data_IF_009047858605
#
_entry.id   IF_009047858605
#
_cell.length_a   1.000
_cell.length_b   1.000
_cell.length_c   1.000
_cell.angle_alpha   90.00
_cell.angle_beta   90.00
_cell.angle_gamma   90.00
#
_symmetry.space_group_name_H-M   'P 1'
#
loop_
_entity.id
_entity.type
_entity.pdbx_description
1 polymer ?
#
# COMPACT_ATOMS: atom_id res chain seq x y z
N UNK A 1 46.29 -50.92 -44.28
CA UNK A 1 45.15 -51.53 -44.77
C UNK A 1 44.34 -50.01 -44.79
N UNK A 2 43.72 -50.36 -46.28
CA UNK A 2 43.48 -48.80 -46.83
C UNK A 2 42.14 -49.55 -47.44
N UNK A 3 41.01 -48.85 -47.29
CA UNK A 3 39.95 -48.56 -48.61
C UNK A 3 38.42 -47.60 -48.04
N UNK A 4 39.00 -46.44 -48.58
CA UNK A 4 37.90 -45.69 -48.83
C UNK A 4 36.54 -45.94 -50.08
N UNK A 5 35.32 -45.21 -50.03
CA UNK A 5 34.71 -45.92 -51.64
C UNK A 5 34.96 -43.88 -52.17
N UNK A 6 34.24 -44.30 -53.44
CA UNK A 6 34.84 -42.80 -53.93
C UNK A 6 33.26 -42.20 -54.39
N UNK A 7 33.48 -40.84 -55.00
CA UNK A 7 33.01 -40.02 -55.57
C UNK A 7 32.24 -40.35 -56.66
N UNK A 8 31.01 -39.89 -57.28
CA UNK A 8 30.56 -40.36 -58.74
C UNK A 8 30.17 -39.18 -59.74
N UNK A 9 30.13 -38.70 -60.67
CA UNK A 9 30.32 -37.32 -61.38
C UNK A 9 29.16 -36.81 -61.73
N UNK A 10 29.08 -35.49 -62.09
CA UNK A 10 28.15 -34.72 -62.60
C UNK A 10 27.68 -35.26 -64.25
N UNK A 11 26.31 -35.00 -64.54
CA UNK A 11 26.24 -34.10 -65.72
C UNK A 11 25.18 -32.82 -65.69
N UNK A 12 25.44 -31.59 -65.54
CA UNK A 12 24.20 -30.73 -66.56
C UNK A 12 25.08 -30.61 -68.15
N UNK A 13 24.41 -30.25 -68.75
CA UNK A 13 22.85 -29.00 -68.61
C UNK A 13 22.05 -29.40 -69.94
N UNK A 14 20.47 -28.85 -69.56
CA UNK A 14 19.77 -28.41 -70.44
C UNK A 14 19.09 -27.09 -69.97
N UNK A 15 19.18 -26.07 -71.02
CA UNK A 15 18.84 -24.99 -71.23
C UNK A 15 17.42 -25.04 -71.96
N UNK A 16 16.18 -24.25 -71.07
CA UNK A 16 15.38 -23.46 -72.38
C UNK A 16 14.77 -22.78 -71.32
N UNK A 17 14.77 -21.52 -71.74
CA UNK A 17 13.50 -20.60 -71.47
C UNK A 17 12.42 -20.90 -72.21
N UNK A 18 11.47 -20.01 -71.82
CA UNK A 18 10.75 -19.26 -70.82
C UNK A 18 9.24 -19.38 -71.19
N UNK A 19 8.53 -19.66 -70.05
CA UNK A 19 6.96 -19.28 -69.60
C UNK A 19 6.88 -18.31 -68.36
N UNK A 20 5.68 -17.80 -68.92
CA UNK A 20 5.48 -16.42 -68.38
C UNK A 20 4.72 -16.65 -67.00
N UNK A 21 4.06 -16.20 -65.97
CA UNK A 21 3.55 -16.58 -64.80
C UNK A 21 3.83 -15.14 -63.73
N UNK A 22 2.43 -14.56 -64.02
CA UNK A 22 1.93 -13.58 -62.90
C UNK A 22 2.58 -13.18 -61.58
N UNK A 23 3.17 -12.13 -61.79
CA UNK A 23 2.44 -10.74 -60.67
C UNK A 23 1.72 -12.28 -59.26
N UNK A 24 2.91 -12.47 -58.33
CA UNK A 24 2.47 -12.32 -57.06
C UNK A 24 2.93 -11.75 -56.40
N UNK A 25 2.73 -9.96 -55.69
CA UNK A 25 3.08 -9.01 -54.99
C UNK A 25 3.20 -10.38 -53.65
N UNK A 26 4.46 -10.51 -52.77
CA UNK A 26 4.44 -11.16 -51.86
C UNK A 26 3.99 -10.37 -50.38
N UNK A 27 2.68 -10.20 -50.45
CA UNK A 27 2.45 -9.38 -48.89
C UNK A 27 3.40 -9.75 -47.82
N UNK A 28 4.19 -8.42 -47.74
CA UNK A 28 4.74 -8.39 -46.22
C UNK A 28 3.73 -9.09 -45.21
N UNK A 29 3.72 -10.28 -43.96
CA UNK A 29 2.92 -10.09 -43.03
C UNK A 29 3.32 -9.02 -42.45
N UNK A 30 2.36 -8.22 -42.17
CA UNK A 30 2.11 -6.95 -41.43
C UNK A 30 2.04 -7.74 -39.80
N UNK A 31 2.94 -8.03 -38.89
CA UNK A 31 3.17 -8.17 -37.30
C UNK A 31 1.68 -7.58 -36.98
N UNK A 32 1.31 -9.54 -36.49
CA UNK A 32 -0.34 -8.96 -35.88
C UNK A 32 0.36 -8.32 -34.38
N UNK A 33 -0.88 -7.10 -33.95
CA UNK A 33 -0.32 -6.96 -32.73
C UNK A 33 -0.73 -7.75 -31.51
N UNK A 34 0.43 -8.17 -30.71
CA UNK A 34 0.80 -8.65 -29.75
C UNK A 34 -0.72 -8.58 -28.90
N UNK A 35 -1.35 -9.05 -28.14
CA UNK A 35 -2.29 -8.70 -27.26
C UNK A 35 -1.33 -7.63 -25.88
N UNK A 36 -2.27 -7.11 -25.52
CA UNK A 36 -1.39 -6.17 -24.16
C UNK A 36 -1.08 -7.03 -23.34
N UNK A 37 -0.28 -7.11 -22.81
CA UNK A 37 0.60 -7.68 -21.61
C UNK A 37 -0.63 -6.83 -20.45
N UNK A 38 -1.54 -8.04 -19.77
CA UNK A 38 -1.99 -7.45 -18.67
C UNK A 38 -1.20 -7.17 -17.23
N UNK A 39 -1.30 -5.99 -16.90
CA UNK A 39 -0.14 -6.06 -16.00
C UNK A 39 -0.54 -6.15 -14.57
N UNK A 40 0.02 -7.32 -14.75
CA UNK A 40 -0.47 -8.07 -12.46
C UNK A 40 0.21 -7.31 -12.02
N UNK A 41 1.13 -6.27 -11.97
CA UNK A 41 1.41 -5.38 -10.77
C UNK A 41 0.43 -4.88 -9.77
N UNK A 42 0.39 -5.47 -8.75
CA UNK A 42 -0.56 -5.02 -7.36
C UNK A 42 0.18 -3.29 -7.06
N UNK A 43 1.35 -2.95 -7.26
CA UNK A 43 1.76 -2.11 -6.32
C UNK A 43 2.98 -1.37 -7.73
N UNK A 44 2.85 0.44 -7.03
CA UNK A 44 3.64 1.34 -7.81
C UNK A 44 5.09 0.78 -7.87
N UNK A 45 6.06 1.60 -8.41
CA UNK A 45 7.65 1.08 -9.11
C UNK A 45 7.89 1.92 -9.03
N UNK A 46 8.83 2.53 -8.83
CA UNK A 46 9.19 4.04 -8.71
C UNK A 46 11.13 3.52 -9.34
N UNK A 47 10.95 3.88 -10.39
CA UNK A 47 12.74 3.65 -10.93
C UNK A 47 13.81 4.65 -10.61
N UNK A 48 14.76 3.71 -10.16
CA UNK A 48 15.85 4.82 -9.31
C UNK A 48 17.01 4.21 -9.26
N UNK A 49 18.13 4.19 -9.63
CA UNK A 49 19.55 3.89 -9.75
C UNK A 49 20.04 4.64 -8.42
N UNK A 50 19.83 3.23 -7.36
CA UNK A 50 20.80 3.63 -5.53
C UNK A 50 21.32 2.16 -5.77
N UNK A 51 22.97 2.58 -5.51
CA UNK A 51 23.47 1.45 -4.83
C UNK A 51 23.26 0.82 -3.47
N UNK A 52 23.11 -0.45 -3.59
CA UNK A 52 23.17 -1.38 -2.46
C UNK A 52 23.68 -2.16 -2.18
N UNK A 53 23.78 -2.63 -1.06
CA UNK A 53 24.76 -3.92 -0.62
C UNK A 53 23.83 -5.49 -0.89
N UNK A 54 23.96 -6.19 -1.11
CA UNK A 54 23.69 -7.49 -0.99
C UNK A 54 24.30 -8.16 -0.48
N UNK A 55 23.77 -8.86 0.73
CA UNK A 55 24.35 -10.12 1.62
C UNK A 55 23.60 -11.44 0.95
N UNK A 56 24.58 -12.29 0.85
CA UNK A 56 24.10 -13.81 0.52
C UNK A 56 24.42 -14.23 2.00
N UNK A 57 23.72 -15.29 1.81
CA UNK A 57 23.88 -16.64 3.36
C UNK A 57 25.13 -17.45 2.36
N UNK A 58 26.14 -17.12 3.88
CA UNK A 58 27.29 -17.52 3.67
C UNK A 58 28.62 -17.39 2.87
N UNK A 59 28.28 -15.83 2.49
CA UNK A 59 29.53 -15.32 2.17
C UNK A 59 29.83 -13.51 2.98
N UNK A 60 30.59 -13.71 3.64
CA UNK A 60 31.28 -12.63 4.50
C UNK A 60 30.98 -12.03 3.86
N UNK A 61 31.28 -11.10 2.88
CA UNK A 61 31.67 -10.04 2.51
C UNK A 61 29.80 -9.14 1.37
N UNK A 62 29.51 -8.18 1.77
CA UNK A 62 28.40 -7.94 1.04
C UNK A 62 28.76 -7.34 -0.50
N UNK A 63 27.80 -7.50 -1.31
CA UNK A 63 28.05 -7.37 -2.75
C UNK A 63 27.52 -5.92 -3.23
N UNK A 64 28.06 -4.94 -3.90
CA UNK A 64 27.50 -4.06 -4.13
C UNK A 64 26.58 -4.21 -5.18
N UNK A 65 25.70 -3.75 -5.44
CA UNK A 65 24.47 -3.78 -6.80
C UNK A 65 24.06 -1.99 -7.07
N UNK A 66 23.53 -2.14 -7.96
CA UNK A 66 22.86 -1.09 -8.64
C UNK A 66 21.25 -1.54 -8.93
N UNK A 67 20.57 -0.80 -7.92
CA UNK A 67 19.07 -0.84 -7.86
C UNK A 67 18.51 -0.08 -9.08
N UNK A 68 17.54 -0.67 -9.72
CA UNK A 68 16.94 -0.02 -10.94
C UNK A 68 15.46 0.43 -10.80
N UNK A 69 14.82 -0.73 -9.93
CA UNK A 69 13.32 0.15 -9.55
C UNK A 69 12.98 -0.13 -8.02
N UNK A 70 12.15 0.37 -7.41
CA UNK A 70 11.75 -0.56 -5.95
C UNK A 70 10.28 0.11 -5.79
N UNK A 71 9.69 -0.46 -5.16
CA UNK A 71 8.54 -0.92 -5.04
C UNK A 71 8.16 -0.79 -3.66
N UNK A 72 7.05 -0.80 -2.61
CA UNK A 72 6.11 -0.96 -1.28
C UNK A 72 6.81 -2.53 -1.25
N UNK A 73 6.62 -3.36 -2.16
CA UNK A 73 6.60 -4.95 -2.04
C UNK A 73 7.66 -5.67 -2.88
N UNK A 74 8.85 -4.90 -3.11
CA UNK A 74 9.70 -5.63 -4.03
C UNK A 74 10.82 -4.45 -4.29
N UNK A 75 11.51 -5.00 -5.18
CA UNK A 75 12.92 -4.02 -5.72
C UNK A 75 13.25 -5.06 -7.03
N UNK A 76 14.31 -4.64 -7.95
CA UNK A 76 14.91 -4.50 -8.85
C UNK A 76 16.11 -4.25 -9.15
N UNK A 77 17.52 -5.18 -9.11
CA UNK A 77 18.88 -4.54 -9.13
C UNK A 77 19.43 -5.63 -10.00
N UNK A 78 20.62 -4.78 -10.82
CA UNK A 78 21.79 -5.36 -11.35
C UNK A 78 23.05 -5.50 -10.54
N UNK A 79 23.71 -6.48 -10.57
CA UNK A 79 24.59 -7.01 -9.51
C UNK A 79 25.48 -8.35 -10.76
N UNK A 80 27.03 -8.43 -10.03
CA UNK A 80 27.58 -9.05 -10.78
C UNK A 80 27.52 -10.53 -10.22
N UNK A 81 27.19 -11.06 -10.10
CA UNK A 81 27.09 -12.35 -9.08
C UNK A 81 27.34 -13.92 -9.23
N UNK A 82 28.38 -14.87 -8.68
CA UNK A 82 28.53 -16.13 -9.43
C UNK A 82 27.34 -16.69 -9.41
N UNK A 83 27.28 -17.21 -10.95
CA UNK A 83 26.45 -17.88 -11.31
C UNK A 83 25.52 -18.92 -10.48
N UNK A 84 26.41 -19.69 -10.18
CA UNK A 84 26.53 -21.33 -9.31
C UNK A 84 25.72 -21.54 -7.92
N UNK A 85 25.70 -20.25 -7.60
CA UNK A 85 24.91 -20.04 -5.90
C UNK A 85 23.81 -19.00 -6.32
N UNK A 86 22.92 -18.25 -7.07
CA UNK A 86 22.04 -17.64 -6.35
C UNK A 86 21.05 -17.88 -5.49
N UNK A 87 21.24 -17.74 -3.53
CA UNK A 87 19.97 -18.41 -3.00
C UNK A 87 18.90 -17.96 -3.12
N UNK A 88 17.98 -18.91 -2.49
CA UNK A 88 16.46 -17.95 -2.59
C UNK A 88 16.48 -17.15 -1.81
N UNK A 89 16.93 -16.48 -0.67
CA UNK A 89 16.89 -15.58 0.25
C UNK A 89 17.97 -14.70 0.38
N UNK A 90 17.98 -13.15 0.05
CA UNK A 90 19.35 -12.72 0.51
C UNK A 90 18.85 -11.23 1.24
N UNK A 91 19.91 -10.63 2.00
CA UNK A 91 19.18 -8.98 2.96
C UNK A 91 19.90 -8.28 2.04
N UNK A 92 18.81 -7.54 1.60
CA UNK A 92 18.82 -6.00 0.63
C UNK A 92 19.28 -5.11 1.97
N UNK A 93 20.24 -4.19 1.49
CA UNK A 93 20.76 -2.85 2.22
C UNK A 93 20.90 -1.66 1.54
N UNK A 94 19.32 -0.59 1.59
CA UNK A 94 19.42 0.09 1.07
C UNK A 94 19.96 1.48 2.14
N UNK A 95 20.85 2.38 1.60
CA UNK A 95 21.56 3.76 2.26
C UNK A 95 19.88 4.63 2.01
N UNK A 96 20.44 5.17 3.25
CA UNK A 96 19.89 6.24 4.23
C UNK A 96 20.23 7.05 4.53
N UNK A 97 20.02 7.82 5.35
CA UNK A 97 20.72 9.24 5.78
C UNK A 97 21.95 9.28 6.19
N UNK A 98 23.02 9.61 5.92
CA UNK A 98 24.10 9.67 7.09
C UNK A 98 24.81 8.31 7.15
N UNK A 99 24.50 7.66 8.23
CA UNK A 99 25.23 5.90 8.16
C UNK A 99 23.91 5.09 8.25
N UNK A 100 22.74 5.81 8.17
CA UNK A 100 21.82 4.90 8.52
C UNK A 100 21.55 4.14 7.54
N UNK A 101 20.86 3.17 7.62
CA UNK A 101 20.36 1.46 6.18
C UNK A 101 19.17 1.24 6.65
N UNK A 102 18.50 1.00 5.72
CA UNK A 102 16.88 0.45 5.42
C UNK A 102 17.40 -1.44 4.87
N UNK A 103 17.02 -2.07 6.16
CA UNK A 103 17.71 -3.63 5.68
C UNK A 103 16.21 -4.42 5.50
N UNK A 104 16.42 -5.16 4.54
CA UNK A 104 15.65 -6.04 4.16
C UNK A 104 15.81 -7.58 4.11
N UNK A 105 15.18 -7.97 4.42
CA UNK A 105 14.83 -9.74 3.95
C UNK A 105 13.81 -9.82 2.68
N UNK A 106 14.15 -10.45 1.25
CA UNK A 106 13.92 -10.70 0.75
C UNK A 106 14.22 -12.23 -0.27
N UNK A 107 13.00 -12.76 -0.93
CA UNK A 107 13.04 -13.86 -1.86
C UNK A 107 13.34 -13.32 -2.99
N UNK A 108 14.83 -14.11 -3.86
CA UNK A 108 14.82 -14.15 -5.16
C UNK A 108 13.73 -14.53 -6.06
N UNK A 109 13.05 -13.50 -6.88
CA UNK A 109 11.46 -14.26 -7.99
C UNK A 109 12.10 -14.50 -9.17
N UNK A 110 13.07 -14.00 -9.35
CA UNK A 110 13.58 -13.99 -10.63
C UNK A 110 14.89 -13.45 -10.76
N UNK A 111 15.79 -14.52 -11.95
CA UNK A 111 17.05 -13.84 -12.20
C UNK A 111 17.11 -13.86 -13.50
N UNK A 112 17.54 -13.14 -14.42
CA UNK A 112 18.06 -12.84 -16.09
C UNK A 112 19.36 -12.63 -16.19
N UNK A 113 20.27 -13.41 -16.79
CA UNK A 113 21.62 -13.22 -16.83
C UNK A 113 21.81 -12.36 -18.28
N UNK A 114 22.70 -10.97 -18.09
CA UNK A 114 22.78 -9.95 -18.78
C UNK A 114 24.17 -10.34 -19.31
N UNK A 115 24.43 -9.65 -20.44
CA UNK A 115 26.04 -9.47 -20.81
C UNK A 115 27.07 -9.37 -19.89
N UNK A 116 28.19 -9.88 -20.19
CA UNK A 116 29.05 -9.47 -18.95
C UNK A 116 29.08 -9.90 -17.94
N UNK A 117 28.57 -10.86 -17.91
CA UNK A 117 28.11 -11.75 -16.45
C UNK A 117 27.62 -11.19 -15.28
N UNK A 118 26.83 -10.22 -15.84
CA UNK A 118 25.89 -9.49 -14.45
C UNK A 118 24.26 -10.27 -14.85
N UNK A 119 23.77 -10.05 -13.93
CA UNK A 119 22.41 -10.67 -13.25
C UNK A 119 21.69 -9.21 -13.10
N UNK A 120 20.27 -9.23 -14.13
CA UNK A 120 18.96 -8.87 -13.44
C UNK A 120 18.20 -9.43 -12.39
N UNK A 121 18.09 -8.96 -11.45
CA UNK A 121 17.80 -9.84 -9.97
C UNK A 121 16.73 -8.76 -9.89
N UNK A 122 15.15 -9.53 -9.26
CA UNK A 122 14.09 -9.31 -9.24
C UNK A 122 13.29 -9.76 -7.73
N UNK A 123 13.41 -9.02 -6.98
CA UNK A 123 13.41 -9.93 -4.96
C UNK A 123 12.05 -9.02 -4.52
N UNK A 124 11.49 -10.34 -3.68
CA UNK A 124 9.85 -9.72 -3.40
C UNK A 124 10.84 -9.63 -1.98
N UNK A 125 9.92 -8.72 -1.17
CA UNK A 125 10.47 -8.13 0.87
C UNK A 125 9.65 -9.04 1.02
N UNK A 126 10.25 -9.72 2.29
CA UNK A 126 9.56 -11.22 3.11
C UNK A 126 9.45 -10.40 4.32
N UNK A 127 10.79 -9.88 4.61
CA UNK A 127 10.85 -9.26 6.53
C UNK A 127 11.50 -7.95 6.41
N UNK A 128 10.72 -7.07 7.32
CA UNK A 128 11.31 -5.83 7.09
C UNK A 128 11.05 -5.20 8.92
N UNK A 129 11.99 -4.49 9.14
CA UNK A 129 11.69 -4.21 11.01
C UNK A 129 10.92 -2.50 10.41
N UNK A 130 10.36 -2.44 11.72
CA UNK A 130 8.99 -1.50 11.33
C UNK A 130 9.74 0.01 11.43
N UNK A 131 11.15 0.16 11.82
CA UNK A 131 12.31 1.30 11.26
C UNK A 131 12.82 1.39 9.62
N UNK A 132 12.75 -0.05 9.74
CA UNK A 132 13.28 -0.24 7.93
C UNK A 132 11.78 0.04 7.04
N UNK A 133 10.89 -0.42 7.65
CA UNK A 133 9.49 0.42 6.80
C UNK A 133 9.24 1.63 6.94
N UNK A 134 9.09 2.57 7.66
CA UNK A 134 8.96 4.09 8.08
C UNK A 134 9.66 4.32 7.07
N UNK A 135 11.21 4.14 7.16
CA UNK A 135 12.04 4.71 6.20
C UNK A 135 11.58 4.25 4.59
N UNK A 136 11.69 3.04 4.46
CA UNK A 136 11.02 2.72 2.93
C UNK A 136 9.95 3.63 2.47
N UNK A 137 9.20 3.57 2.70
CA UNK A 137 7.73 4.25 2.74
C UNK A 137 7.96 6.36 2.43
N UNK A 138 9.23 6.59 3.40
CA UNK A 138 9.86 7.81 3.14
C UNK A 138 10.80 8.03 2.05
N UNK A 139 11.49 7.14 1.71
CA UNK A 139 12.27 6.93 0.17
C UNK A 139 11.15 6.53 -0.95
N UNK A 140 10.38 5.93 -0.97
CA UNK A 140 9.32 5.81 -2.10
C UNK A 140 8.50 7.65 -1.88
N UNK A 141 8.31 7.79 -0.80
CA UNK A 141 7.54 8.95 -1.74
C UNK A 141 8.39 10.07 -1.71
N UNK A 142 9.84 10.17 -1.30
CA UNK A 142 10.87 11.18 -2.18
C UNK A 142 11.04 10.87 -3.52
N UNK A 143 11.25 9.84 -3.86
CA UNK A 143 11.72 8.95 -5.00
C UNK A 143 10.47 9.49 -5.96
N UNK A 144 9.32 9.68 -5.88
CA UNK A 144 8.19 9.97 -6.40
C UNK A 144 7.95 10.96 -6.63
N UNK A 145 8.00 12.16 -5.46
CA UNK A 145 8.00 13.09 -5.55
C UNK A 145 9.24 13.90 -6.44
N UNK A 146 10.68 13.24 -6.60
CA UNK A 146 10.88 13.31 -7.55
C UNK A 146 11.30 13.25 -9.13
N UNK A 147 10.01 12.58 -9.57
CA UNK A 147 9.30 12.73 -11.15
C UNK A 147 8.38 13.12 -11.53
N UNK A 148 8.33 13.83 -12.27
CA UNK A 148 7.91 14.80 -12.44
C UNK A 148 6.77 14.53 -13.43
N UNK A 149 6.30 13.38 -13.65
CA UNK A 149 5.29 12.92 -14.73
C UNK A 149 4.52 11.76 -14.24
N UNK A 150 3.75 11.62 -13.53
CA UNK A 150 3.49 11.00 -12.69
C UNK A 150 1.51 11.56 -12.19
N UNK A 151 0.62 11.38 -12.52
CA UNK A 151 -1.06 11.65 -12.41
C UNK A 151 -0.88 11.68 -11.16
N UNK A 152 -1.37 12.42 -10.28
CA UNK A 152 -1.74 12.84 -8.48
C UNK A 152 -2.22 11.69 -7.80
N UNK A 153 -1.93 10.65 -8.05
CA UNK A 153 -2.49 8.89 -7.37
C UNK A 153 -1.31 9.00 -6.19
N UNK A 154 -0.55 10.17 -5.67
CA UNK A 154 0.73 10.19 -5.15
C UNK A 154 0.34 9.69 -4.06
N UNK A 155 -0.57 9.08 -3.01
CA UNK A 155 -1.06 8.21 -1.86
C UNK A 155 -1.12 6.68 -2.07
N UNK A 156 -1.37 6.12 -3.26
CA UNK A 156 -2.12 4.59 -3.23
C UNK A 156 -0.53 3.83 -3.92
N UNK A 157 0.63 4.22 -2.66
CA UNK A 157 1.60 3.69 -3.00
C UNK A 157 1.66 2.19 -2.66
N UNK A 158 0.60 1.63 -1.87
CA UNK A 158 0.39 0.34 -1.31
C UNK A 158 -1.46 0.54 -0.99
N UNK A 159 -1.91 -0.70 -1.40
CA UNK A 159 -3.76 -1.25 -0.52
C UNK A 159 -3.36 -0.78 0.96
N UNK A 160 -4.41 -0.53 1.70
CA UNK A 160 -4.37 -0.33 3.11
C UNK A 160 -5.76 -0.97 3.30
N UNK A 161 -5.68 -2.07 4.20
CA UNK A 161 -6.84 -2.64 4.81
C UNK A 161 -6.71 -2.04 6.20
N UNK A 162 -7.95 -1.18 6.42
CA UNK A 162 -8.36 -0.57 7.82
C UNK A 162 -9.24 -1.58 8.43
N UNK A 163 -8.94 -2.10 9.85
CA UNK A 163 -9.95 -2.43 10.78
C UNK A 163 -10.28 -1.58 11.92
N UNK A 164 -11.43 -1.42 11.78
CA UNK A 164 -12.17 -0.36 12.34
C UNK A 164 -12.78 -1.51 13.71
N UNK A 165 -12.23 -1.58 15.02
CA UNK A 165 -12.86 -1.90 16.37
C UNK A 165 -13.46 -1.15 16.86
N UNK A 166 -14.41 -1.87 16.96
CA UNK A 166 -15.34 -1.05 18.10
C UNK A 166 -15.56 -1.56 19.80
N UNK A 167 -15.52 -2.17 19.68
CA UNK A 167 -15.06 -2.77 21.51
C UNK A 167 -13.65 -3.33 21.72
N UNK A 168 -13.07 -3.73 23.34
CA UNK A 168 -11.87 -3.71 23.95
C UNK A 168 -11.47 -5.52 23.66
N UNK A 169 -12.88 -6.34 23.13
CA UNK A 169 -12.22 -7.77 23.67
C UNK A 169 -12.39 -8.02 22.15
N UNK A 170 -12.56 -7.30 21.41
CA UNK A 170 -12.31 -7.70 19.59
C UNK A 170 -10.65 -7.23 19.78
N UNK A 171 -10.74 -5.86 19.79
CA UNK A 171 -9.19 -5.85 19.80
C UNK A 171 -8.20 -6.41 20.41
N UNK A 172 -8.63 -7.05 22.09
CA UNK A 172 -7.79 -8.11 22.17
C UNK A 172 -7.15 -9.63 21.37
N UNK A 173 -8.85 -9.94 20.57
CA UNK A 173 -8.58 -11.00 20.45
C UNK A 173 -7.75 -10.83 18.38
N UNK A 174 -8.36 -9.35 18.49
CA UNK A 174 -7.03 -9.28 16.95
C UNK A 174 -5.44 -8.99 17.33
N UNK A 175 -5.42 -8.51 18.51
CA UNK A 175 -3.73 -8.15 19.02
C UNK A 175 -3.24 -9.47 19.55
N UNK A 176 -4.07 -10.62 20.31
CA UNK A 176 -3.47 -11.99 20.09
C UNK A 176 -3.34 -12.63 19.21
N UNK A 177 -4.16 -12.74 17.87
CA UNK A 177 -3.64 -13.04 16.43
C UNK A 177 -2.75 -12.60 15.94
N UNK A 178 -2.32 -11.78 15.93
CA UNK A 178 -1.46 -10.66 15.10
C UNK A 178 0.13 -11.15 16.04
N UNK A 179 -0.06 -11.20 17.52
CA UNK A 179 1.03 -11.61 18.14
C UNK A 179 1.33 -13.02 17.73
N UNK A 180 0.30 -14.45 17.32
CA UNK A 180 0.74 -14.91 16.65
C UNK A 180 1.23 -15.30 15.56
N UNK A 181 1.43 -13.88 14.58
CA UNK A 181 1.81 -13.65 13.48
C UNK A 181 0.88 -14.15 11.78
N UNK A 182 -0.36 -14.46 12.56
CA UNK A 182 -1.28 -14.54 11.54
C UNK A 182 -2.71 -14.22 12.11
N UNK A 183 -3.21 -13.23 10.88
CA UNK A 183 -4.87 -12.98 11.17
C UNK A 183 -5.60 -12.98 10.03
N UNK A 184 -6.71 -13.70 10.77
CA UNK A 184 -8.12 -14.11 9.29
C UNK A 184 -8.93 -13.06 9.89
N UNK A 185 -9.56 -12.00 8.50
CA UNK A 185 -10.15 -11.43 8.17
C UNK A 185 -11.02 -11.31 7.02
N UNK A 186 -12.37 -10.88 7.01
CA UNK A 186 -13.34 -10.74 6.23
C UNK A 186 -13.51 -9.49 5.45
N UNK A 187 -13.38 -9.00 4.15
CA UNK A 187 -13.52 -7.90 3.34
C UNK A 187 -14.17 -8.23 2.37
N UNK A 188 -14.83 -6.86 1.72
CA UNK A 188 -15.87 -7.06 0.48
C UNK A 188 -14.56 -7.28 -0.76
N UNK A 189 -13.80 -6.79 -0.47
CA UNK A 189 -12.50 -6.10 -1.86
C UNK A 189 -11.89 -7.83 -2.27
N UNK A 190 -11.50 -7.77 -3.84
CA UNK A 190 -10.27 -9.02 -3.65
C UNK A 190 -9.18 -8.42 -3.80
N UNK A 191 -8.49 -9.42 -2.73
CA UNK A 191 -7.18 -9.50 -2.92
C UNK A 191 -6.09 -10.47 -3.46
N UNK A 192 -5.15 -10.33 -3.93
CA UNK A 192 -4.00 -11.39 -4.56
C UNK A 192 -3.52 -12.10 -3.89
N UNK A 193 -3.36 -13.40 -3.51
CA UNK A 193 -2.47 -14.51 -2.89
C UNK A 193 -1.23 -13.91 -3.24
N UNK A 194 -0.33 -13.63 -2.55
CA UNK A 194 0.73 -12.42 -2.23
C UNK A 194 1.54 -11.34 -2.28
N UNK A 195 -0.12 -11.22 -2.24
CA UNK A 195 0.31 -9.57 -2.41
C UNK A 195 0.10 -8.87 -0.75
N UNK A 196 1.33 -7.85 -0.60
CA UNK A 196 1.49 -7.40 0.53
C UNK A 196 0.49 -6.01 0.62
N UNK A 197 -0.06 -6.04 1.19
CA UNK A 197 -0.71 -4.71 2.10
C UNK A 197 -0.16 -4.33 4.03
N UNK A 198 -0.46 -3.08 3.36
CA UNK A 198 -0.76 -2.18 4.50
C UNK A 198 -2.02 -2.62 5.40
N UNK A 199 -2.00 -3.11 7.00
CA UNK A 199 -2.76 -3.07 7.64
C UNK A 199 -3.14 -2.01 8.73
N UNK A 200 -3.81 -1.49 9.03
CA UNK A 200 -3.97 -0.35 10.04
C UNK A 200 -5.25 -0.99 10.91
N UNK A 201 -4.77 -0.59 12.46
CA UNK A 201 -5.85 -0.95 13.05
C UNK A 201 -6.08 -0.16 14.02
N UNK A 202 -7.06 0.72 13.54
CA UNK A 202 -8.09 1.87 14.64
C UNK A 202 -8.71 1.02 15.79
N UNK A 203 -8.84 1.89 16.63
CA UNK A 203 -9.89 2.12 17.70
C UNK A 203 -10.89 3.53 17.36
N UNK A 204 -11.64 3.46 17.33
CA UNK A 204 -12.86 4.96 17.78
C UNK A 204 -11.89 5.39 18.38
N UNK A 205 -11.53 5.80 19.31
CA UNK A 205 -11.39 6.67 20.51
C UNK A 205 -9.43 6.10 21.00
N UNK A 206 -8.76 7.71 21.39
CA UNK A 206 -7.37 7.76 22.60
C UNK A 206 -6.06 6.75 22.08
N UNK A 207 -6.32 5.78 21.32
CA UNK A 207 -5.04 4.86 20.91
C UNK A 207 -4.77 4.85 19.99
N UNK A 208 -3.30 5.02 19.76
CA UNK A 208 -2.41 5.28 18.99
C UNK A 208 -2.67 4.07 17.76
N UNK A 209 -3.12 4.29 15.96
CA UNK A 209 -3.23 3.46 15.23
C UNK A 209 -2.34 2.30 15.15
N UNK A 210 -2.66 1.32 15.29
CA UNK A 210 -1.12 0.56 14.59
C UNK A 210 -0.85 0.13 13.07
N UNK A 211 -0.06 -0.17 12.64
CA UNK A 211 0.27 -0.15 11.00
C UNK A 211 1.23 -0.96 11.26
N UNK A 212 0.88 -2.32 10.53
CA UNK A 212 1.60 -3.26 10.45
C UNK A 212 1.59 -3.69 8.86
N UNK A 213 2.52 -4.07 8.33
CA UNK A 213 3.09 -5.09 7.07
C UNK A 213 2.50 -6.42 6.89
N UNK A 214 1.19 -6.53 6.18
CA UNK A 214 0.80 -8.40 5.93
C UNK A 214 1.23 -8.77 4.57
N UNK A 215 0.59 -9.71 4.21
CA UNK A 215 1.06 -10.81 3.44
C UNK A 215 -0.12 -11.03 3.07
N UNK A 216 -0.82 -11.25 2.12
CA UNK A 216 -2.40 -12.23 1.69
C UNK A 216 -1.58 -13.46 1.49
N UNK A 217 -1.99 -14.31 2.47
CA UNK A 217 -1.80 -16.04 1.94
C UNK A 217 -2.74 -16.88 1.64
N UNK A 218 -3.81 -16.67 1.76
CA UNK A 218 -5.24 -17.74 0.96
C UNK A 218 -5.83 -16.56 1.03
N UNK A 219 -6.76 -16.82 -0.05
CA UNK A 219 -8.08 -16.00 -0.24
C UNK A 219 -9.07 -17.03 -0.09
N UNK A 220 -10.47 -17.43 0.57
CA UNK A 220 -11.51 -17.63 0.38
C UNK A 220 -13.00 -17.31 0.23
N UNK A 221 -13.33 -17.18 -0.96
CA UNK A 221 -14.88 -16.28 -1.60
C UNK A 221 -16.05 -17.10 -0.42
N UNK A 222 -16.68 -16.28 0.11
CA UNK A 222 -17.73 -16.51 0.73
C UNK A 222 -19.44 -16.09 0.27
N UNK A 223 -19.70 -17.56 -0.21
CA UNK A 223 -21.12 -16.97 -0.89
C UNK A 223 -22.32 -16.81 0.45
N UNK A 224 -22.66 -15.13 0.29
CA UNK A 224 -23.99 -15.17 1.01
C UNK A 224 -25.17 -15.52 0.17
N UNK A 225 -26.13 -16.52 0.16
CA UNK A 225 -27.10 -16.34 0.07
C UNK A 225 -27.95 -15.27 -0.12
N UNK A 226 -28.21 -14.52 1.21
CA UNK A 226 -29.10 -13.15 1.31
C UNK A 226 -28.35 -11.77 0.79
N UNK A 227 -27.00 -12.10 0.42
CA UNK A 227 -26.16 -10.89 -0.24
C UNK A 227 -25.97 -11.46 -1.89
N UNK A 228 -26.58 -11.32 -2.67
CA UNK A 228 -26.43 -11.84 -3.89
C UNK A 228 -25.67 -10.81 -4.45
N UNK A 229 -25.64 -9.51 -4.32
CA UNK A 229 -25.28 -8.40 -4.46
C UNK A 229 -23.78 -8.26 -4.04
N UNK A 230 -23.48 -8.77 -2.71
CA UNK A 230 -22.12 -8.49 -2.32
C UNK A 230 -21.17 -9.81 -2.01
N UNK A 231 -20.08 -9.74 -2.89
CA UNK A 231 -18.88 -10.88 -2.43
C UNK A 231 -18.32 -10.79 -1.31
N UNK A 232 -17.98 -11.42 -0.58
CA UNK A 232 -17.36 -11.56 0.41
C UNK A 232 -16.20 -12.39 0.15
N UNK A 233 -14.86 -11.78 1.18
CA UNK A 233 -13.55 -12.86 1.10
C UNK A 233 -13.14 -12.51 2.62
N UNK A 234 -12.90 -14.07 2.33
CA UNK A 234 -12.22 -14.37 3.74
C UNK A 234 -10.39 -14.29 3.80
N UNK A 235 -9.86 -13.31 4.03
CA UNK A 235 -8.55 -13.53 3.77
C UNK A 235 -7.60 -14.16 4.90
N UNK A 236 -6.70 -14.80 4.99
CA UNK A 236 -5.16 -14.94 5.80
C UNK A 236 -4.32 -14.55 5.44
N UNK A 237 -3.93 -13.88 6.74
CA UNK A 237 -2.77 -12.79 6.25
C UNK A 237 -1.31 -13.18 7.33
N UNK A 238 -0.25 -12.83 6.93
CA UNK A 238 1.08 -13.04 7.42
C UNK A 238 1.66 -12.05 7.61
N UNK A 239 2.22 -11.57 8.86
CA UNK A 239 2.77 -10.25 9.03
C UNK A 239 4.37 -10.49 8.34
N UNK A 240 5.05 -9.40 7.85
CA UNK A 240 6.03 -9.22 7.20
C UNK A 240 7.00 -8.42 8.24
N UNK A 241 7.00 -8.81 9.59
CA UNK A 241 7.85 -8.28 10.52
C UNK A 241 8.52 -9.11 11.04
N UNK A 242 9.75 -9.03 11.99
CA UNK A 242 10.48 -9.95 12.54
C UNK A 242 9.45 -10.24 13.89
N UNK A 243 8.33 -11.47 13.95
CA UNK A 243 7.96 -11.82 15.17
C UNK A 243 8.12 -11.96 16.23
N UNK A 244 8.96 -11.97 16.94
CA UNK A 244 9.36 -11.39 18.37
C UNK A 244 9.09 -9.91 18.46
N UNK A 245 9.77 -9.37 17.33
CA UNK A 245 9.48 -7.89 17.62
C UNK A 245 7.85 -7.18 17.43
N UNK A 246 6.98 -8.15 16.90
CA UNK A 246 5.79 -7.97 16.62
C UNK A 246 4.87 -8.36 17.92
N UNK A 247 5.70 -9.74 18.73
CA UNK A 247 5.22 -10.13 19.91
C UNK A 247 5.11 -9.53 21.02
N UNK A 248 6.31 -8.81 21.01
CA UNK A 248 6.68 -7.75 22.21
C UNK A 248 5.82 -6.55 22.28
N UNK A 249 5.91 -6.18 21.08
CA UNK A 249 4.95 -4.62 20.75
C UNK A 249 3.48 -5.00 21.20
N UNK A 250 3.13 -6.03 20.81
CA UNK A 250 1.59 -6.47 21.03
C UNK A 250 1.33 -6.57 22.45
N UNK A 251 2.13 -7.47 22.95
CA UNK A 251 1.99 -7.62 24.58
C UNK A 251 2.25 -6.75 25.42
N UNK A 252 3.04 -5.46 25.14
CA UNK A 252 2.97 -4.02 25.49
C UNK A 252 1.76 -3.20 25.17
N UNK A 253 1.05 -3.29 24.06
CA UNK A 253 -0.23 -3.21 24.24
C UNK A 253 -1.19 -3.55 24.89
N UNK A 254 -1.16 -4.92 24.76
CA UNK A 254 -2.57 -5.77 25.45
C UNK A 254 -2.41 -5.32 27.07
N UNK A 255 -1.20 -5.34 27.99
CA UNK A 255 -0.85 -4.32 29.34
C UNK A 255 -1.31 -3.44 29.40
N UNK A 256 -1.95 -2.60 27.70
CA UNK A 256 -2.46 -1.03 28.50
C UNK A 256 -3.93 -0.81 28.07
N UNK A 257 -4.50 -2.23 27.41
CA UNK A 257 -5.85 -2.16 27.35
C UNK A 257 -6.38 -2.50 29.06
N UNK A 258 -7.28 -1.46 28.68
CA UNK A 258 -8.43 -2.07 30.07
C UNK A 258 -8.63 -3.47 30.50
N UNK A 259 -9.07 -4.23 31.31
CA UNK A 259 -9.21 -5.23 31.80
C UNK A 259 -10.51 -5.29 31.19
N UNK A 260 -10.72 -6.35 30.35
CA UNK A 260 -12.43 -6.81 29.77
C UNK A 260 -13.04 -6.89 30.78
N UNK A 261 -13.92 -6.32 31.56
CA UNK A 261 -14.64 -6.63 32.52
C UNK A 261 -15.81 -7.01 31.75
N UNK A 262 -16.36 -8.67 32.36
CA UNK A 262 -17.30 -9.49 31.81
C UNK A 262 -18.67 -8.87 32.39
N UNK A 263 -18.88 -7.88 31.73
CA UNK A 263 -20.22 -7.36 31.52
C UNK A 263 -21.01 -7.89 30.45
N UNK A 264 -21.70 -8.85 31.16
CA UNK A 264 -22.81 -9.65 30.77
C UNK A 264 -24.10 -9.07 29.72
N UNK A 265 -23.54 -7.45 29.50
CA UNK A 265 -24.55 -7.05 28.54
C UNK A 265 -24.01 -6.54 27.33
N UNK A 266 -22.37 -7.51 26.85
CA UNK A 266 -22.71 -7.37 25.24
C UNK A 266 -23.40 -7.80 24.50
N UNK A 267 -24.07 -6.86 24.09
CA UNK A 267 -25.42 -6.96 22.73
C UNK A 267 -25.71 -7.85 21.68
N UNK A 268 -24.06 -8.62 21.54
CA UNK A 268 -24.60 -10.00 20.90
C UNK A 268 -23.42 -11.54 21.74
N UNK A 269 -24.10 -11.44 22.97
CA UNK A 269 -23.76 -12.87 24.01
C UNK A 269 -25.07 -13.88 23.21
N UNK A 270 -25.60 -13.46 22.66
CA UNK A 270 -26.09 -14.64 21.46
C UNK A 270 -25.81 -14.67 19.89
N UNK A 271 -25.17 -13.73 19.71
CA UNK A 271 -24.95 -14.10 18.46
C UNK A 271 -23.42 -15.35 17.70
N UNK A 272 -24.11 -16.01 16.50
CA UNK A 272 -23.45 -16.89 16.55
C UNK A 272 -21.61 -16.73 16.34
N UNK A 273 -21.28 -17.26 16.32
CA UNK A 273 -19.59 -17.25 16.49
C UNK A 273 -18.90 -16.26 15.44
N UNK A 274 -19.64 -16.84 13.77
CA UNK A 274 -19.24 -15.89 12.88
C UNK A 274 -19.78 -14.40 12.64
N UNK A 275 -21.04 -14.25 13.71
CA UNK A 275 -21.17 -13.24 13.89
C UNK A 275 -20.43 -12.02 14.37
N UNK A 276 -19.96 -12.83 15.72
CA UNK A 276 -18.90 -12.56 16.54
C UNK A 276 -17.82 -12.05 16.17
N UNK A 277 -17.22 -12.66 14.87
CA UNK A 277 -16.00 -12.75 14.27
C UNK A 277 -16.28 -11.64 13.42
N UNK A 278 -16.97 -10.62 12.42
CA UNK A 278 -17.05 -10.06 11.53
C UNK A 278 -16.44 -8.67 12.27
N UNK A 279 -15.30 -8.48 12.50
CA UNK A 279 -14.56 -7.30 12.14
C UNK A 279 -14.77 -6.72 10.29
N UNK A 280 -15.67 -5.79 10.76
CA UNK A 280 -16.09 -5.48 9.42
C UNK A 280 -14.69 -4.29 8.87
N UNK A 281 -13.79 -5.45 8.41
CA UNK A 281 -12.71 -4.34 7.71
C UNK A 281 -12.85 -3.53 6.46
N UNK A 282 -13.07 -1.92 6.61
CA UNK A 282 -13.63 -0.91 5.94
C UNK A 282 -11.85 -1.16 4.86
N UNK A 283 -11.80 -1.64 3.51
CA UNK A 283 -10.79 -0.60 2.82
C UNK A 283 -11.43 0.44 2.67
N UNK A 284 -10.21 1.34 2.78
CA UNK A 284 -9.94 2.61 2.37
C UNK A 284 -9.55 2.80 1.25
N UNK A 285 -9.82 2.04 0.33
CA UNK A 285 -9.52 2.46 -1.16
C UNK A 285 -9.08 4.02 -0.69
N UNK A 286 -7.47 4.58 -0.93
CA UNK A 286 -7.00 6.25 -1.20
C UNK A 286 -7.74 6.39 -2.28
N UNK A 287 -8.86 6.41 -2.86
CA UNK A 287 -9.50 6.40 -4.60
C UNK A 287 -11.20 5.68 -4.36
N UNK A 288 -12.09 6.18 -3.29
CA UNK A 288 -13.18 6.39 -3.78
C UNK A 288 -13.63 7.70 -4.71
N UNK A 289 -14.04 7.19 -5.64
CA UNK A 289 -14.27 8.50 -6.47
C UNK A 289 -15.28 9.38 -6.16
N UNK A 290 -14.44 10.29 -5.53
CA UNK A 290 -14.87 12.07 -6.22
C UNK A 290 -15.69 11.91 -7.24
N UNK A 291 -16.54 12.41 -6.75
CA UNK A 291 -17.80 13.18 -7.59
C UNK A 291 -16.70 14.33 -8.16
N UNK A 292 -17.22 14.23 -9.41
CA UNK A 292 -15.86 15.50 -10.27
C UNK A 292 -14.86 16.06 -9.47
N UNK A 293 -13.65 15.78 -9.47
CA UNK A 293 -12.42 17.02 -8.77
C UNK A 293 -13.00 18.45 -8.85
N UNK A 294 -13.46 18.85 -9.04
CA UNK A 294 -14.06 20.46 -9.27
C UNK A 294 -14.96 20.48 -8.04
N UNK A 295 -15.37 19.50 -7.79
CA UNK A 295 -16.71 19.15 -6.62
C UNK A 295 -16.65 18.99 -4.62
N UNK A 296 -15.03 18.62 -4.78
CA UNK A 296 -14.01 18.23 -3.42
C UNK A 296 -14.83 19.50 -2.54
N UNK A 297 -14.73 19.63 -1.68
CA UNK A 297 -14.10 21.02 -0.72
C UNK A 297 -12.96 20.71 -0.44
N UNK A 298 -11.93 21.90 -0.02
CA UNK A 298 -10.29 21.91 0.07
C UNK A 298 -10.12 21.35 1.64
N UNK A 299 -11.29 21.34 2.68
CA UNK A 299 -11.07 20.89 3.91
C UNK A 299 -11.24 19.26 3.84
N UNK A 300 -12.64 18.64 3.08
CA UNK A 300 -12.22 17.47 2.60
C UNK A 300 -11.14 17.02 2.05
N UNK A 301 -10.22 17.58 1.55
CA UNK A 301 -9.63 16.75 0.41
C UNK A 301 -8.32 16.84 1.25
N UNK A 302 -7.80 18.09 2.26
CA UNK A 302 -6.79 17.90 2.79
C UNK A 302 -6.64 18.26 3.99
N UNK A 303 -7.81 19.05 4.92
CA UNK A 303 -7.81 18.71 6.17
C UNK A 303 -9.00 18.44 6.99
N UNK A 304 -9.46 16.43 6.33
CA UNK A 304 -10.06 15.70 6.99
C UNK A 304 -10.08 15.79 8.77
N UNK A 305 -9.20 16.09 9.19
CA UNK A 305 -8.72 16.46 10.75
C UNK A 305 -9.39 17.11 11.39
N UNK A 306 -9.72 18.45 10.93
CA UNK A 306 -10.11 19.59 11.31
C UNK A 306 -11.86 19.24 11.40
N UNK A 307 -12.26 18.81 10.00
CA UNK A 307 -13.60 17.95 10.06
C UNK A 307 -13.80 17.25 10.99
N UNK A 308 -13.54 16.34 11.20
CA UNK A 308 -13.68 15.10 12.14
C UNK A 308 -13.86 15.76 13.69
N UNK A 309 -12.85 16.91 14.06
CA UNK A 309 -13.04 17.45 15.20
C UNK A 309 -13.90 18.24 15.17
N UNK A 310 -14.70 19.05 14.41
CA UNK A 310 -16.01 19.91 14.26
C UNK A 310 -17.37 19.28 14.29
N UNK A 311 -16.71 18.41 13.31
CA UNK A 311 -18.16 17.32 13.51
C UNK A 311 -18.44 16.54 15.18
N UNK A 312 -17.76 16.37 15.98
CA UNK A 312 -17.35 15.66 16.76
C UNK A 312 -18.19 17.17 17.88
N UNK A 313 -18.14 17.72 17.70
CA UNK A 313 -19.00 19.31 18.61
C UNK A 313 -20.57 19.67 17.45
N UNK A 314 -20.50 19.06 16.85
CA UNK A 314 -21.73 19.57 15.51
C UNK A 314 -22.85 20.11 16.32
N UNK A 315 -23.71 20.75 16.46
CA UNK A 315 -25.13 21.21 17.45
C UNK A 315 -24.95 21.69 18.33
N UNK A 316 -23.54 21.68 18.98
CA UNK A 316 -23.78 22.85 20.59
C UNK A 316 -23.13 23.76 20.10
N UNK A 317 -23.46 25.11 20.05
CA UNK A 317 -23.25 26.32 19.66
C UNK A 317 -21.37 26.74 20.70
N UNK A 318 -21.67 26.25 22.04
CA UNK A 318 -20.27 26.66 22.85
C UNK A 318 -19.00 26.13 22.53
N UNK A 319 -19.75 24.55 22.02
CA UNK A 319 -18.41 23.65 22.25
C UNK A 319 -17.74 23.81 20.61
N UNK A 320 -18.82 24.11 19.64
CA UNK A 320 -18.21 24.28 18.34
C UNK A 320 -17.63 25.57 17.97
N UNK A 321 -17.93 26.63 19.45
CA UNK A 321 -16.81 27.78 18.66
C UNK A 321 -15.91 27.84 19.43
N UNK A 322 -15.72 27.25 20.89
CA UNK A 322 -13.91 26.67 21.20
C UNK A 322 -13.78 26.11 20.58
N UNK A 323 -13.79 24.70 19.44
CA UNK A 323 -13.07 24.04 18.77
C UNK A 323 -12.80 24.56 17.71
N UNK A 324 -13.71 25.79 16.84
CA UNK A 324 -13.53 26.06 15.91
C UNK A 324 -12.16 27.80 16.16
N UNK A 325 -12.39 27.82 17.54
CA UNK A 325 -11.04 28.95 17.57
C UNK A 325 -9.56 28.67 18.01
N UNK A 326 -9.82 27.22 18.71
CA UNK A 326 -8.58 26.09 18.67
C UNK A 326 -8.16 26.04 17.08
N UNK A 327 -8.97 25.79 16.29
CA UNK A 327 -7.96 25.64 15.26
C UNK A 327 -8.26 26.64 14.08
N UNK A 328 -8.73 28.05 14.66
CA UNK A 328 -8.49 29.20 13.83
C UNK A 328 -6.56 29.85 14.38
N UNK A 329 -6.72 29.89 15.73
CA UNK A 329 -5.89 30.64 16.25
C UNK A 329 -5.09 29.97 17.33
N UNK A 330 -5.43 28.52 17.81
CA UNK A 330 -4.68 27.94 18.81
C UNK A 330 -3.41 27.07 18.03
N UNK A 331 -2.69 26.51 18.96
CA UNK A 331 -1.49 25.22 18.67
C UNK A 331 -1.55 24.41 17.80
N UNK A 332 -3.01 23.89 17.73
CA UNK A 332 -3.23 23.03 16.73
C UNK A 332 -3.35 23.96 15.20
N UNK A 333 -3.17 24.98 14.64
CA UNK A 333 -2.89 25.51 13.59
C UNK A 333 -1.51 24.75 12.72
N UNK A 334 -2.05 24.56 11.60
CA UNK A 334 -0.71 23.86 10.26
C UNK A 334 0.41 24.85 10.84
N UNK A 335 2.09 24.03 10.28
CA UNK A 335 2.65 25.28 10.18
C UNK A 335 2.85 25.66 8.76
N UNK A 336 2.74 26.62 8.60
CA UNK A 336 1.96 27.33 7.72
C UNK A 336 0.67 28.16 7.35
N UNK A 337 -0.23 28.10 8.26
CA UNK A 337 -1.61 28.52 8.15
C UNK A 337 -2.72 27.94 7.56
N UNK A 338 -3.84 28.34 7.25
CA UNK A 338 -4.51 27.83 5.98
C UNK A 338 -4.81 28.40 4.79
N UNK A 339 -4.72 27.86 3.83
CA UNK A 339 -5.19 28.53 2.71
C UNK A 339 -6.42 29.00 2.63
N UNK A 340 -6.47 30.27 1.64
CA UNK A 340 -7.39 31.08 1.11
C UNK A 340 -9.30 30.29 1.29
N UNK A 341 -8.74 29.03 0.31
CA UNK A 341 -9.97 28.42 0.00
C UNK A 341 -10.44 27.98 1.17
N UNK A 342 -9.97 26.97 2.42
CA UNK A 342 -9.86 26.53 3.84
C UNK A 342 -10.71 27.61 4.79
N UNK A 343 -10.02 28.97 4.53
CA UNK A 343 -10.45 29.81 5.92
C UNK A 343 -11.87 30.15 5.07
N UNK A 344 -11.96 30.35 3.69
CA UNK A 344 -13.63 30.40 2.99
C UNK A 344 -14.56 29.51 3.12
N UNK A 345 -14.11 27.95 3.38
CA UNK A 345 -15.16 26.87 3.90
C UNK A 345 -15.33 26.38 5.13
N UNK A 346 -14.01 26.85 5.88
CA UNK A 346 -14.60 26.86 7.30
C UNK A 346 -15.41 28.04 7.81
N UNK A 347 -15.21 29.42 7.58
CA UNK A 347 -16.15 30.55 7.44
C UNK A 347 -17.85 30.04 6.61
N UNK A 348 -17.71 29.20 5.87
CA UNK A 348 -18.89 28.76 5.81
C UNK A 348 -19.35 28.07 6.31
N UNK A 349 -18.36 26.82 7.02
CA UNK A 349 -19.37 25.94 8.12
C UNK A 349 -19.76 26.95 9.54
N UNK A 350 -19.10 27.89 9.77
CA UNK A 350 -19.45 28.64 11.03
C UNK A 350 -20.42 29.13 10.84
N UNK A 351 -20.76 29.64 9.67
CA UNK A 351 -22.15 30.26 9.21
C UNK A 351 -23.15 29.57 9.27
N UNK A 352 -23.38 28.40 8.75
CA UNK A 352 -24.05 27.34 8.78
C UNK A 352 -24.69 26.75 9.81
N UNK A 353 -23.87 26.28 10.83
CA UNK A 353 -23.91 26.15 12.27
C UNK A 353 -24.53 26.94 12.85
N UNK A 354 -24.03 28.45 13.36
CA UNK A 354 -24.61 29.30 14.03
C UNK A 354 -25.85 29.69 13.19
N UNK A 355 -26.66 29.50 11.92
CA UNK A 355 -27.70 29.55 11.27
C UNK A 355 -28.93 28.13 11.67
N UNK A 356 -28.05 26.90 12.09
CA UNK A 356 -28.85 26.08 12.28
C UNK A 356 -28.85 25.64 13.79
N UNK A 357 -28.08 26.30 14.64
CA UNK A 357 -27.79 26.09 16.45
C UNK A 357 -28.26 26.99 16.90
N UNK A 358 -27.88 28.39 16.20
CA UNK A 358 -28.10 29.46 17.44
C UNK A 358 -26.34 29.85 17.21
N UNK A 359 -26.28 31.42 17.86
CA UNK A 359 -24.39 31.97 18.39
C UNK A 359 -24.44 31.15 19.77
N UNK A 360 -22.98 31.08 20.22
CA UNK A 360 -22.91 30.79 21.30
C UNK A 360 -23.11 32.69 22.22
N UNK A 361 -22.96 32.29 23.67
CA UNK A 361 -23.49 33.19 24.49
C UNK A 361 -22.44 34.53 24.40
N UNK A 362 -21.21 34.01 24.05
CA UNK A 362 -20.10 34.80 23.91
C UNK A 362 -20.14 35.50 22.90
N UNK A 363 -20.69 35.58 21.51
CA UNK A 363 -20.61 36.02 20.54
C UNK A 363 -22.21 37.20 20.16
N UNK A 364 -23.46 36.41 20.89
CA UNK A 364 -24.46 37.15 20.96
C UNK A 364 -24.30 38.77 21.64
N UNK A 365 -23.10 39.29 22.20
CA UNK A 365 -23.10 40.54 22.55
C UNK A 365 -22.52 41.60 21.19
N UNK A 366 -23.75 42.49 21.05
CA UNK A 366 -23.64 43.42 19.99
C UNK A 366 -22.70 44.32 19.58
N UNK A 367 -21.53 43.80 20.24
CA UNK A 367 -20.04 44.84 20.92
C UNK A 367 -18.79 44.40 20.34
N UNK A 368 -19.12 43.15 19.74
CA UNK A 368 -17.94 42.24 18.48
C UNK A 368 -18.41 42.18 17.68
N UNK A 369 -17.87 42.85 16.37
CA UNK A 369 -17.77 42.55 14.76
C UNK A 369 -17.50 40.96 14.59
N UNK A 370 -18.79 40.65 13.95
CA UNK A 370 -18.78 39.13 13.75
C UNK A 370 -17.77 38.63 12.99
N UNK A 371 -16.91 39.67 12.47
CA UNK A 371 -15.80 38.85 10.89
C UNK A 371 -14.49 40.32 11.15
N UNK A 372 -12.84 39.41 11.11
CA UNK A 372 -11.74 39.47 10.86
C UNK A 372 -11.89 38.90 9.36
N UNK A 373 -12.18 39.63 8.38
CA UNK A 373 -11.50 39.21 6.95
C UNK A 373 -9.98 39.59 6.81
#
# INVERSE_FOLDING_TARGET
MSREPPASDVPEPCLNEPSATMTNQSADPSPQPTPPRINRRTQCRVGAQIPIEVQLPGVDHAITAMNQDISWGGAQFIAALPVSTLPKRVRLVFPWRAQEKITVMAEIVRAQRLEGGRYQVAVRFEMLSARSQARLEKLLRMLRAATPDTDDDADCMVRELELAIDDVGSLRDILEQIATGHLIVTVFDAFAVGQSIRLSVRRTEDMPGLRLRARVREVETLAMPALERAQLYRLSLSFEHPPAAIKEFVDTLIEQLPPVWDDAQSQFADAPDWLRAIHLARVVEAGVRVADPDEVCVLEARFPRALNELQVVWGDPESFDLRFRDLTLGDSAEPGGWPDEAWDELGFLQDVHDLAYGLPHGRESPLRPTRCR
#
